data_IF_723409308244
#
_entry.id   IF_723409308244
#
_cell.length_a   1.000
_cell.length_b   1.000
_cell.length_c   1.000
_cell.angle_alpha   90.00
_cell.angle_beta   90.00
_cell.angle_gamma   90.00
#
_symmetry.space_group_name_H-M   'P 1'
#
loop_
_entity.id
_entity.type
_entity.pdbx_description
1 polymer ?
#
# COMPACT_ATOMS: atom_id res chain seq x y z
N UNK A 1 -1.29 -26.49 -16.85
CA UNK A 1 -2.21 -27.00 -15.68
C UNK A 1 -1.78 -26.02 -14.72
N UNK A 2 -2.58 -25.96 -13.40
CA UNK A 2 -2.13 -25.28 -12.25
C UNK A 2 -2.05 -26.24 -11.20
N UNK A 3 -0.32 -25.75 -11.05
CA UNK A 3 0.27 -26.77 -9.60
C UNK A 3 0.23 -25.81 -8.05
N UNK A 4 0.02 -26.26 -7.09
CA UNK A 4 0.21 -25.53 -5.75
C UNK A 4 1.58 -25.04 -5.42
N UNK A 5 1.93 -24.33 -4.89
CA UNK A 5 2.97 -24.00 -4.65
C UNK A 5 3.57 -24.00 -4.07
N UNK A 6 4.77 -24.98 -3.33
CA UNK A 6 5.62 -24.75 -1.90
C UNK A 6 5.18 -23.98 -0.53
N UNK A 7 5.19 -24.64 0.60
CA UNK A 7 4.70 -23.60 1.43
C UNK A 7 5.59 -22.37 1.80
N UNK A 8 7.16 -23.31 1.64
CA UNK A 8 8.45 -22.63 1.07
C UNK A 8 8.25 -20.93 0.73
N UNK A 9 7.47 -21.27 -0.65
CA UNK A 9 7.38 -20.29 -1.72
C UNK A 9 6.83 -19.21 -1.47
N UNK A 10 5.54 -19.89 -0.66
CA UNK A 10 4.33 -18.85 -0.40
C UNK A 10 5.03 -18.04 0.39
N UNK A 11 5.72 -18.77 2.06
CA UNK A 11 6.21 -18.05 2.93
C UNK A 11 7.19 -16.75 2.27
N UNK A 12 8.19 -17.10 1.00
CA UNK A 12 8.86 -16.15 0.62
C UNK A 12 8.19 -14.76 -0.29
N UNK A 13 7.04 -15.32 -1.14
CA UNK A 13 6.51 -14.09 -1.48
C UNK A 13 5.48 -13.34 -0.79
N UNK A 14 5.24 -14.31 0.29
CA UNK A 14 4.20 -13.09 1.45
C UNK A 14 5.40 -11.75 2.06
N UNK A 15 6.70 -12.75 2.69
CA UNK A 15 7.45 -11.87 3.06
C UNK A 15 8.16 -11.01 1.77
N UNK A 16 8.20 -11.39 0.90
CA UNK A 16 8.63 -10.03 0.16
C UNK A 16 7.48 -9.28 -0.15
N UNK A 17 5.90 -9.90 -0.55
CA UNK A 17 4.95 -8.23 -0.52
C UNK A 17 4.87 -7.49 0.85
N UNK A 18 5.53 -8.42 2.30
CA UNK A 18 5.68 -7.23 3.06
C UNK A 18 6.64 -6.06 3.08
N UNK A 19 7.70 -6.57 2.71
CA UNK A 19 8.88 -5.85 1.96
C UNK A 19 8.32 -4.92 1.49
N UNK A 20 7.90 -4.96 0.42
CA UNK A 20 7.22 -4.43 -0.72
C UNK A 20 6.34 -2.87 -0.36
N UNK A 21 5.91 -3.32 0.97
CA UNK A 21 4.56 -2.70 1.23
C UNK A 21 5.81 -1.30 1.79
N UNK A 22 6.41 -1.72 2.76
CA UNK A 22 7.14 -0.67 3.21
C UNK A 22 7.69 -0.03 2.59
N UNK A 23 7.36 1.32 1.75
CA UNK A 23 7.71 1.86 1.24
C UNK A 23 8.43 3.39 2.75
N UNK A 24 9.87 3.54 2.63
CA UNK A 24 10.47 4.61 3.49
C UNK A 24 9.97 6.39 2.84
N UNK A 25 9.62 6.70 1.78
CA UNK A 25 9.43 7.48 0.73
C UNK A 25 8.47 8.77 1.42
N UNK A 26 7.78 8.45 1.96
CA UNK A 26 6.20 9.47 3.12
C UNK A 26 7.40 10.07 3.86
N UNK A 27 7.86 8.61 4.67
CA UNK A 27 8.76 8.83 6.25
C UNK A 27 9.40 10.16 5.43
N UNK A 28 10.74 9.78 4.87
CA UNK A 28 11.79 10.57 4.39
C UNK A 28 11.17 11.99 4.08
N UNK A 29 9.97 11.96 3.18
CA UNK A 29 9.47 13.73 2.99
C UNK A 29 8.79 14.15 4.45
N UNK A 30 8.12 13.19 5.44
CA UNK A 30 7.32 13.88 6.50
C UNK A 30 9.07 14.62 7.03
N UNK A 31 10.25 13.83 7.31
CA UNK A 31 10.67 14.31 7.76
C UNK A 31 12.05 15.69 7.15
N UNK A 32 11.57 15.67 5.73
CA UNK A 32 12.42 16.65 5.35
C UNK A 32 11.35 17.91 5.46
N UNK A 33 10.10 17.69 4.93
CA UNK A 33 8.96 18.70 5.35
C UNK A 33 9.50 19.13 7.23
N UNK A 34 9.16 18.82 8.08
CA UNK A 34 9.50 19.09 9.02
C UNK A 34 10.80 19.64 9.66
N UNK A 35 12.08 19.72 9.01
CA UNK A 35 12.97 20.13 8.76
C UNK A 35 13.10 21.45 8.60
N UNK A 36 12.31 21.49 7.05
CA UNK A 36 12.23 22.44 6.38
C UNK A 36 11.78 23.84 6.88
N UNK A 37 9.99 23.09 8.01
CA UNK A 37 9.65 23.83 8.60
C UNK A 37 10.46 24.36 9.98
N UNK A 38 11.12 23.80 10.73
CA UNK A 38 12.20 24.05 11.58
C UNK A 38 13.16 25.30 11.25
N UNK A 39 13.56 25.02 10.05
CA UNK A 39 15.08 25.86 9.54
C UNK A 39 14.03 27.57 9.21
N UNK A 40 13.03 27.27 8.56
CA UNK A 40 12.58 28.28 8.03
C UNK A 40 11.56 29.46 9.34
N UNK A 41 11.46 28.57 10.32
CA UNK A 41 10.52 29.22 11.60
C UNK A 41 12.21 29.52 12.47
N UNK A 42 12.99 29.04 12.57
CA UNK A 42 14.06 29.19 13.67
C UNK A 42 13.89 28.61 15.07
N UNK A 43 14.52 27.47 15.18
CA UNK A 43 14.43 27.16 16.34
C UNK A 43 15.47 27.79 17.15
N UNK A 44 14.88 28.32 18.54
CA UNK A 44 13.27 28.37 19.09
C UNK A 44 12.78 29.60 18.68
N UNK A 45 11.80 29.51 18.33
CA UNK A 45 10.76 30.12 17.98
C UNK A 45 9.54 30.62 19.69
N UNK A 46 10.21 32.00 20.09
CA UNK A 46 9.14 32.47 20.80
C UNK A 46 7.82 32.43 20.16
N UNK A 47 6.84 31.53 20.74
CA UNK A 47 5.72 31.30 20.05
C UNK A 47 4.48 32.61 19.68
N UNK A 48 5.16 33.72 20.05
CA UNK A 48 4.71 35.47 19.05
C UNK A 48 4.57 36.01 18.06
N UNK A 49 6.14 35.06 17.61
CA UNK A 49 6.44 36.02 16.36
C UNK A 49 5.86 34.94 14.63
N UNK A 50 5.33 33.88 14.98
CA UNK A 50 5.17 33.32 13.95
C UNK A 50 3.13 33.48 13.62
N UNK A 51 2.54 34.47 14.09
CA UNK A 51 1.69 34.97 13.86
C UNK A 51 1.30 36.62 13.18
N UNK A 52 2.94 37.38 13.66
CA UNK A 52 3.15 38.68 13.61
C UNK A 52 3.78 39.44 12.20
N UNK A 53 3.89 37.97 11.11
CA UNK A 53 3.92 38.93 9.85
C UNK A 53 3.24 37.83 8.61
N UNK A 54 1.90 38.50 7.91
CA UNK A 54 1.19 37.40 7.19
C UNK A 54 2.09 36.53 6.14
N UNK A 55 2.91 36.82 5.74
CA UNK A 55 4.19 36.56 4.86
C UNK A 55 4.86 35.29 5.45
N UNK A 56 4.80 35.06 6.37
CA UNK A 56 5.86 33.53 7.16
C UNK A 56 4.30 32.85 7.17
N UNK A 57 2.85 32.85 7.31
CA UNK A 57 2.27 32.12 7.24
C UNK A 57 1.67 31.68 6.20
N UNK A 58 1.96 32.70 5.07
CA UNK A 58 1.56 32.42 3.87
C UNK A 58 2.91 31.46 3.23
N UNK A 59 4.05 31.53 3.35
CA UNK A 59 5.17 30.43 3.37
C UNK A 59 5.14 28.96 3.82
N UNK A 60 4.86 29.64 5.04
CA UNK A 60 4.26 27.81 5.79
C UNK A 60 3.31 27.27 5.01
N UNK A 61 1.96 28.03 4.43
CA UNK A 61 1.02 27.51 3.53
C UNK A 61 1.56 26.58 2.38
N UNK A 62 2.39 27.77 2.06
CA UNK A 62 2.67 26.58 0.41
C UNK A 62 3.67 25.80 0.89
N UNK A 63 4.62 25.62 1.46
CA UNK A 63 5.59 24.35 1.69
C UNK A 63 4.35 23.02 2.15
N UNK A 64 3.11 23.14 3.10
CA UNK A 64 2.12 22.22 3.63
C UNK A 64 1.86 22.13 2.24
N UNK A 65 1.36 23.03 1.50
CA UNK A 65 0.61 23.09 -0.01
C UNK A 65 0.97 22.31 -0.73
N UNK A 66 2.58 22.65 -1.26
CA UNK A 66 3.24 22.30 -1.75
C UNK A 66 3.47 20.63 -1.96
N UNK A 67 4.28 20.28 -0.75
CA UNK A 67 4.16 18.81 -0.11
C UNK A 67 2.89 18.19 -0.08
N UNK A 68 2.01 18.62 0.40
CA UNK A 68 1.08 17.95 0.43
C UNK A 68 0.41 17.60 -1.87
N UNK A 69 0.70 18.62 -2.11
CA UNK A 69 0.48 18.11 -4.41
C UNK A 69 1.69 17.04 -4.36
N UNK A 70 3.26 17.62 -4.12
CA UNK A 70 4.15 16.08 -4.38
C UNK A 70 4.04 15.21 -4.04
N UNK A 71 3.33 14.88 -2.80
CA UNK A 71 2.86 13.45 -2.51
C UNK A 71 1.87 12.84 -3.25
N UNK A 72 0.94 13.40 -4.01
CA UNK A 72 0.12 12.69 -4.55
C UNK A 72 0.73 12.57 -5.87
N UNK A 73 1.42 13.28 -6.45
CA UNK A 73 2.48 12.75 -7.83
C UNK A 73 3.43 11.94 -7.71
N UNK A 74 4.15 11.80 -6.35
CA UNK A 74 5.31 10.73 -6.47
C UNK A 74 4.72 9.48 -5.90
N UNK A 75 3.31 9.46 -5.14
CA UNK A 75 2.58 8.27 -4.35
C UNK A 75 1.51 8.15 -4.72
N UNK A 76 0.88 9.04 -5.99
CA UNK A 76 -0.43 8.35 -5.81
C UNK A 76 -1.30 8.99 -4.68
N UNK A 77 -1.02 9.51 -3.70
CA UNK A 77 -1.88 9.52 -2.82
C UNK A 77 -1.42 11.19 -1.69
N UNK A 78 -2.67 11.66 -1.25
CA UNK A 78 -2.04 12.44 -0.53
C UNK A 78 -2.06 12.56 1.34
N UNK A 79 -0.94 12.75 1.71
CA UNK A 79 -0.46 11.99 2.82
C UNK A 79 -1.05 12.10 4.87
N UNK A 80 -2.18 13.66 4.03
CA UNK A 80 -2.77 14.30 5.77
C UNK A 80 -3.97 13.08 5.41
N UNK A 81 -4.12 12.15 4.72
CA UNK A 81 -5.41 10.94 4.88
C UNK A 81 -4.09 10.01 4.87
N UNK A 82 -4.55 9.55 5.96
CA UNK A 82 -3.23 8.67 7.24
C UNK A 82 -2.37 7.09 6.06
N UNK A 83 -1.83 6.72 6.56
CA UNK A 83 -1.34 5.17 6.33
C UNK A 83 -2.86 4.36 5.90
N UNK A 84 -2.87 4.04 4.71
CA UNK A 84 -4.12 2.28 5.31
C UNK A 84 -3.80 2.06 6.61
N UNK A 85 -4.54 2.21 7.26
CA UNK A 85 -4.90 1.02 8.31
C UNK A 85 -5.62 0.03 7.19
N UNK A 86 -5.04 -0.78 6.46
CA UNK A 86 -5.71 -2.31 5.84
C UNK A 86 -6.72 -1.60 4.75
N UNK A 87 -7.10 -0.73 4.91
CA UNK A 87 -8.35 -0.20 4.17
C UNK A 87 -8.59 1.67 3.59
N UNK A 88 -8.17 1.47 2.59
CA UNK A 88 -8.46 2.89 1.65
C UNK A 88 -9.85 2.74 1.45
N UNK A 89 -10.50 3.34 1.64
CA UNK A 89 -12.49 3.27 1.25
C UNK A 89 -12.61 3.92 0.15
N UNK A 90 -11.98 2.74 -0.54
CA UNK A 90 -12.91 2.14 -1.73
C UNK A 90 -13.39 0.56 -1.46
N UNK A 91 -14.42 0.42 -0.66
CA UNK A 91 -14.84 -1.05 -1.14
C UNK A 91 -14.86 -1.31 -2.13
N UNK A 92 -13.23 -1.65 -3.44
CA UNK A 92 -13.70 -2.60 -3.88
C UNK A 92 -13.32 -3.78 -2.91
N UNK A 93 -14.05 -4.71 -2.87
CA UNK A 93 -14.23 -6.05 -2.58
C UNK A 93 -12.85 -6.29 -3.92
N UNK A 94 -11.58 -6.00 -3.24
CA UNK A 94 -10.40 -6.67 -4.31
C UNK A 94 -11.07 -8.25 -4.26
N UNK A 95 -11.85 -8.21 -5.82
CA UNK A 95 -11.78 -9.59 -6.01
C UNK A 95 -10.88 -10.83 -6.14
N UNK A 96 -10.96 -11.40 -5.31
CA UNK A 96 -9.36 -12.29 -4.83
C UNK A 96 -10.21 -13.29 -5.74
N UNK A 97 -9.21 -13.83 -6.94
CA UNK A 97 -9.45 -15.22 -6.94
C UNK A 97 -9.41 -16.00 -6.62
N UNK A 98 -9.83 -16.75 -6.25
CA UNK A 98 -9.68 -18.04 -5.64
C UNK A 98 -9.51 -19.04 -6.81
N UNK A 99 -9.14 -20.72 -6.85
CA UNK A 99 -8.74 -21.42 -7.11
C UNK A 99 -9.13 -22.83 -6.57
N UNK A 100 -10.66 -23.30 -6.74
CA UNK A 100 -10.40 -25.06 -6.15
C UNK A 100 -10.07 -26.07 -6.27
N UNK A 101 -9.24 -26.59 -5.31
CA UNK A 101 -7.80 -27.35 -5.49
C UNK A 101 -8.53 -29.02 -6.08
N UNK A 102 -9.57 -29.18 -6.30
CA UNK A 102 -10.49 -30.54 -7.01
C UNK A 102 -10.13 -30.27 -8.14
N UNK A 103 -11.36 -29.25 -8.66
CA UNK A 103 -11.76 -28.95 -10.20
C UNK A 103 -10.54 -27.60 -11.17
N UNK A 104 -10.13 -26.96 -10.27
CA UNK A 104 -9.24 -26.09 -10.70
C UNK A 104 -9.79 -24.94 -11.29
N UNK A 105 -11.18 -24.75 -11.19
CA UNK A 105 -12.38 -23.96 -11.24
C UNK A 105 -11.12 -22.21 -10.96
N UNK A 106 -11.27 -21.20 -11.68
CA UNK A 106 -10.68 -20.10 -10.94
C UNK A 106 -12.24 -19.27 -10.82
N UNK A 107 -12.66 -18.70 -9.60
CA UNK A 107 -13.71 -17.74 -9.45
C UNK A 107 -13.49 -16.91 -8.29
N UNK A 108 -14.33 -15.65 -8.48
CA UNK A 108 -14.29 -14.85 -7.33
C UNK A 108 -14.15 -15.13 -5.91
N UNK A 109 -13.87 -14.44 -4.93
CA UNK A 109 -14.23 -14.87 -3.67
C UNK A 109 -16.04 -14.52 -3.17
N UNK A 110 -16.41 -15.78 -2.73
CA UNK A 110 -17.59 -16.04 -2.11
C UNK A 110 -17.67 -15.98 -0.85
N UNK A 111 -18.75 -15.41 0.08
CA UNK A 111 -18.68 -15.81 1.16
C UNK A 111 -18.69 -17.16 1.87
N UNK A 112 -18.84 -18.07 0.59
CA UNK A 112 -19.09 -19.89 1.49
C UNK A 112 -17.86 -20.19 1.21
N UNK A 113 -16.70 -20.08 0.44
CA UNK A 113 -15.40 -20.62 0.67
C UNK A 113 -15.44 -21.90 -0.06
N UNK A 114 -16.49 -22.49 -1.04
CA UNK A 114 -16.91 -23.28 -1.14
C UNK A 114 -17.23 -23.12 -2.65
N UNK A 115 -16.38 -24.46 -3.78
CA UNK A 115 -16.80 -25.06 -4.42
C UNK A 115 -17.96 -25.37 -5.29
N UNK A 116 -18.94 -25.56 -5.93
CA UNK A 116 -19.60 -26.60 -6.57
C UNK A 116 -19.64 -27.72 -6.49
N UNK A 117 -18.26 -28.26 -6.79
CA UNK A 117 -17.75 -29.89 -6.80
C UNK A 117 -17.36 -29.77 -4.84
N UNK A 118 -18.14 -29.29 -4.58
CA UNK A 118 -17.75 -29.50 -2.58
C UNK A 118 -16.20 -29.57 -2.51
N UNK A 119 -15.28 -28.89 -3.59
CA UNK A 119 -13.76 -28.68 -2.30
C UNK A 119 -13.59 -27.48 -1.99
N UNK A 120 -12.57 -26.99 -1.48
CA UNK A 120 -11.96 -25.98 -0.43
C UNK A 120 -11.78 -24.61 -1.64
N UNK A 121 -11.98 -23.28 -1.56
CA UNK A 121 -11.50 -22.54 -2.26
C UNK A 121 -10.39 -21.64 -1.52
N UNK A 122 -9.02 -22.02 -2.30
CA UNK A 122 -7.97 -21.40 -1.92
C UNK A 122 -7.28 -20.10 -2.80
N UNK A 123 -6.98 -19.25 -2.34
CA UNK A 123 -6.06 -17.69 -2.58
C UNK A 123 -5.05 -18.27 -4.22
N UNK A 124 -5.60 -17.40 -5.58
CA UNK A 124 -4.49 -18.05 -6.59
C UNK A 124 -3.05 -17.77 -6.35
N UNK A 125 -3.17 -16.81 -5.59
CA UNK A 125 -1.64 -16.53 -5.44
C UNK A 125 -1.00 -17.84 -4.75
N UNK A 126 -1.65 -18.43 -4.17
CA UNK A 126 -1.14 -20.50 -4.01
C UNK A 126 -0.40 -21.21 -5.13
N UNK A 127 -0.68 -20.84 -6.27
CA UNK A 127 -0.97 -21.58 -7.27
C UNK A 127 0.02 -20.73 -8.57
N UNK A 128 0.37 -21.60 -9.24
CA UNK A 128 1.29 -21.53 -10.39
C UNK A 128 1.01 -22.16 -11.82
N UNK A 129 0.71 -21.31 -12.93
CA UNK A 129 -0.02 -22.03 -13.82
C UNK A 129 1.46 -22.60 -14.78
N UNK A 130 1.65 -24.15 -14.90
CA UNK A 130 2.64 -24.93 -15.61
C UNK A 130 2.25 -25.20 -16.77
N UNK A 131 2.77 -24.38 -18.18
CA UNK A 131 2.93 -25.62 -19.59
C UNK A 131 3.33 -26.54 -19.31
N UNK A 132 2.67 -27.55 -19.75
CA UNK A 132 3.08 -29.33 -20.16
C UNK A 132 4.59 -29.42 -21.28
N UNK A 133 5.13 -28.08 -21.33
CA UNK A 133 5.93 -28.16 -22.14
C UNK A 133 7.75 -27.67 -21.86
N UNK A 134 7.31 -27.47 -20.21
CA UNK A 134 8.95 -27.51 -19.59
C UNK A 134 8.92 -28.56 -18.39
N UNK A 135 9.46 -29.90 -19.04
CA UNK A 135 10.32 -30.51 -17.94
C UNK A 135 11.81 -30.32 -17.97
N UNK A 136 11.85 -29.68 -16.78
CA UNK A 136 13.00 -29.27 -16.37
C UNK A 136 13.40 -29.94 -14.98
#
# INVERSE_FOLDING_TARGET
MWVRRNEDEIVRIERARRIRKFNPLPAALLTIGLLLVVAVLGWPPPARIVFDRPTRAIILFLIVFTSFYLSKIFIGRYWLFGPPSGEAVFPTHSVRNMICSRCQTVQADTESHLCPCGGELEELHHWRWVDDGIAE
#
